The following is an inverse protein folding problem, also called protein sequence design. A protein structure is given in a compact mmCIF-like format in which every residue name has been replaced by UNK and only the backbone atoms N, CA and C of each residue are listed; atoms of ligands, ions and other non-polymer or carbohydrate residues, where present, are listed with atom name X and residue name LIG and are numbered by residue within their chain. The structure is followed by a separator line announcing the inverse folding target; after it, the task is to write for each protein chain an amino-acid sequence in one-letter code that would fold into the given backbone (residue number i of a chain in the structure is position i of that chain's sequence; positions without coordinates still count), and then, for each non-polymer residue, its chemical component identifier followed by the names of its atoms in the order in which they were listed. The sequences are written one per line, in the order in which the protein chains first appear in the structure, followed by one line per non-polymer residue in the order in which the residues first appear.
data_IF_611660588803
#
_entry.id   IF_611660588803
#
_cell.length_a   1.000
_cell.length_b   1.000
_cell.length_c   1.000
_cell.angle_alpha   90.00
_cell.angle_beta   90.00
_cell.angle_gamma   90.00
#
_symmetry.space_group_name_H-M   'P 1'
#
loop_
_entity.id
_entity.type
_entity.pdbx_description
1 polymer ?
#
# COMPACT_ATOMS: atom_id res chain seq x y z
N UNK A 1 8.10 -53.24 55.59
CA UNK A 1 7.30 -52.93 55.57
C UNK A 1 7.12 -51.65 53.80
N UNK A 2 6.91 -52.65 52.41
CA UNK A 2 6.96 -51.94 51.58
C UNK A 2 5.02 -51.37 51.56
N UNK A 3 4.37 -50.19 51.76
CA UNK A 3 3.09 -49.85 51.90
C UNK A 3 2.98 -49.77 50.19
N UNK A 4 2.14 -50.14 49.09
CA UNK A 4 1.90 -49.51 47.76
C UNK A 4 1.06 -48.51 48.16
N UNK A 5 1.79 -47.82 47.68
CA UNK A 5 0.40 -46.37 47.51
C UNK A 5 -0.49 -46.71 46.45
N UNK A 6 -1.25 -46.85 46.67
CA UNK A 6 -2.37 -46.65 45.18
C UNK A 6 -3.33 -45.25 45.03
N UNK A 7 -2.46 -44.90 43.83
CA UNK A 7 -2.66 -43.47 43.30
C UNK A 7 -4.26 -43.66 42.31
N UNK A 8 -5.05 -42.74 42.76
CA UNK A 8 -5.91 -42.70 41.94
C UNK A 8 -5.45 -42.58 40.01
N UNK A 9 -6.26 -43.50 39.10
CA UNK A 9 -5.95 -42.99 37.83
C UNK A 9 -5.74 -41.91 37.79
N UNK A 10 -7.31 -41.14 37.94
CA UNK A 10 -7.41 -39.35 37.52
C UNK A 10 -6.53 -38.60 37.70
N UNK A 11 -5.96 -38.91 39.38
CA UNK A 11 -4.58 -38.16 39.81
C UNK A 11 -3.28 -37.85 38.82
N UNK A 12 -3.13 -39.43 38.76
CA UNK A 12 -2.05 -40.45 37.92
C UNK A 12 -2.27 -39.14 36.40
N UNK A 13 -3.21 -38.91 35.77
CA UNK A 13 -3.65 -38.33 34.34
C UNK A 13 -3.60 -36.63 35.16
N UNK A 14 -3.70 -36.35 35.48
CA UNK A 14 -3.58 -34.71 36.02
C UNK A 14 -2.15 -34.59 36.39
N UNK A 15 -1.34 -35.47 36.57
CA UNK A 15 0.13 -35.52 37.13
C UNK A 15 0.81 -35.30 35.34
N UNK A 16 0.28 -36.01 34.59
CA UNK A 16 0.98 -36.54 33.10
C UNK A 16 0.53 -35.36 32.39
N UNK A 17 -0.78 -34.75 32.96
CA UNK A 17 -1.04 -33.32 31.72
C UNK A 17 -0.06 -32.36 31.97
N UNK A 18 -0.05 -32.16 33.51
CA UNK A 18 1.05 -31.03 34.32
C UNK A 18 2.30 -30.95 33.45
N UNK A 19 2.79 -32.63 33.62
CA UNK A 19 4.31 -32.44 33.12
C UNK A 19 4.62 -32.98 31.89
N UNK A 20 3.85 -32.80 31.09
CA UNK A 20 3.79 -32.80 29.49
C UNK A 20 3.67 -31.01 29.26
N UNK A 21 2.46 -30.57 30.08
CA UNK A 21 2.54 -29.29 29.40
C UNK A 21 4.06 -28.57 29.91
N UNK A 22 4.63 -28.97 31.42
CA UNK A 22 5.68 -28.54 31.80
C UNK A 22 6.45 -28.63 30.72
N UNK A 23 7.06 -29.84 30.14
CA UNK A 23 7.44 -30.24 29.14
C UNK A 23 7.64 -29.49 27.80
N UNK A 24 6.18 -29.32 27.57
CA UNK A 24 6.20 -28.30 26.32
C UNK A 24 6.63 -26.76 26.66
N UNK A 25 6.11 -26.13 27.50
CA UNK A 25 6.77 -24.87 28.00
C UNK A 25 7.88 -24.45 28.01
N UNK A 26 8.61 -26.03 29.02
CA UNK A 26 9.97 -25.56 29.46
C UNK A 26 11.18 -25.99 28.18
N UNK A 27 11.10 -27.19 27.53
CA UNK A 27 11.98 -27.26 26.64
C UNK A 27 11.70 -27.00 25.12
N UNK A 28 10.38 -27.59 24.90
CA UNK A 28 9.89 -27.50 23.39
C UNK A 28 9.65 -26.02 22.62
N UNK A 29 8.96 -24.96 23.50
CA UNK A 29 8.39 -23.77 23.30
C UNK A 29 9.49 -22.46 23.48
N UNK A 30 10.51 -23.06 23.65
CA UNK A 30 12.31 -21.98 24.46
C UNK A 30 12.88 -22.87 23.14
N UNK A 31 13.24 -23.82 23.12
CA UNK A 31 14.06 -24.47 21.67
C UNK A 31 13.20 -24.22 20.14
N UNK A 32 11.87 -24.07 20.03
CA UNK A 32 10.98 -23.41 19.29
C UNK A 32 11.72 -22.24 18.85
N UNK A 33 11.48 -21.52 20.23
CA UNK A 33 11.44 -19.74 19.92
C UNK A 33 13.22 -19.55 19.56
N UNK A 34 13.92 -20.20 20.15
CA UNK A 34 15.62 -20.42 19.55
C UNK A 34 15.86 -20.74 18.31
N UNK A 35 14.92 -21.84 17.73
CA UNK A 35 15.31 -22.49 16.51
C UNK A 35 14.85 -21.21 15.07
N UNK A 36 13.72 -20.87 15.51
CA UNK A 36 13.11 -19.54 14.76
C UNK A 36 13.64 -18.17 14.79
N UNK A 37 14.49 -18.24 16.07
CA UNK A 37 15.14 -16.60 16.26
C UNK A 37 16.33 -16.73 15.43
N UNK A 38 16.94 -18.19 15.58
CA UNK A 38 18.22 -18.32 14.62
C UNK A 38 17.93 -18.03 13.08
N UNK A 39 16.91 -18.68 12.64
CA UNK A 39 16.43 -18.54 11.51
C UNK A 39 16.18 -17.24 10.68
N UNK A 40 15.17 -16.51 11.95
CA UNK A 40 14.75 -15.27 11.71
C UNK A 40 16.30 -14.18 11.11
N UNK A 41 17.28 -14.83 12.83
CA UNK A 41 18.32 -14.10 12.36
C UNK A 41 18.96 -13.83 11.13
N UNK A 42 19.29 -15.49 10.44
CA UNK A 42 19.81 -15.45 9.27
C UNK A 42 19.37 -14.91 8.14
N UNK A 43 17.71 -14.62 8.26
CA UNK A 43 17.14 -14.16 6.88
C UNK A 43 17.39 -12.76 7.06
N UNK A 44 17.50 -11.78 8.42
CA UNK A 44 18.06 -10.54 8.36
C UNK A 44 19.19 -9.70 7.93
N UNK A 45 20.29 -11.33 8.02
CA UNK A 45 21.30 -10.97 7.68
C UNK A 45 21.40 -11.37 6.20
N UNK A 46 20.65 -12.47 5.44
CA UNK A 46 20.86 -11.90 4.08
C UNK A 46 19.96 -11.32 2.92
N UNK A 47 18.94 -10.74 4.04
CA UNK A 47 18.65 -9.56 3.20
C UNK A 47 19.23 -8.35 3.31
N UNK A 48 20.26 -7.71 4.17
CA UNK A 48 20.94 -6.59 4.36
C UNK A 48 21.63 -6.92 3.20
N UNK A 49 22.20 -7.88 2.16
CA UNK A 49 23.01 -7.81 1.55
C UNK A 49 22.55 -6.95 0.04
N UNK A 50 20.92 -6.99 -0.17
CA UNK A 50 20.29 -6.74 -1.98
C UNK A 50 19.95 -5.20 -1.70
N UNK A 51 20.15 -4.10 -0.65
CA UNK A 51 20.15 -3.23 -1.31
C UNK A 51 20.91 -2.09 0.22
N UNK A 52 22.01 -1.39 0.19
CA UNK A 52 22.70 -1.02 1.46
C UNK A 52 21.67 0.41 2.51
N UNK A 53 20.30 -0.01 2.60
CA UNK A 53 19.55 0.27 3.48
C UNK A 53 19.29 -0.93 4.71
N UNK A 54 20.42 0.14 5.52
CA UNK A 54 20.23 -1.23 7.32
C UNK A 54 19.00 -0.95 7.43
N UNK A 55 18.95 -2.24 8.23
CA UNK A 55 17.47 -2.23 9.41
C UNK A 55 17.58 -1.59 10.52
N UNK A 56 17.49 -0.41 10.35
CA UNK A 56 17.24 0.44 11.69
C UNK A 56 16.71 -0.54 12.68
N UNK A 57 17.29 -0.36 14.01
CA UNK A 57 16.76 -0.66 15.31
C UNK A 57 15.45 -0.70 15.77
N UNK A 58 15.02 0.33 15.07
CA UNK A 58 13.65 0.66 15.56
C UNK A 58 12.53 -0.17 15.37
N UNK A 59 12.47 -1.08 14.05
CA UNK A 59 11.99 -2.08 13.59
C UNK A 59 12.02 -3.68 14.90
N UNK A 60 13.49 -3.92 15.46
CA UNK A 60 13.64 -4.69 16.34
C UNK A 60 13.15 -4.52 17.66
N UNK A 61 12.51 -3.20 18.09
CA UNK A 61 11.85 -2.39 19.18
C UNK A 61 11.05 -3.55 19.62
N UNK A 62 10.70 -3.93 20.64
CA UNK A 62 9.66 -4.71 21.13
C UNK A 62 8.17 -3.92 20.94
N UNK A 63 7.39 -4.24 20.06
CA UNK A 63 5.82 -3.45 20.27
C UNK A 63 5.50 -2.93 21.35
N UNK A 64 5.51 -3.56 22.28
CA UNK A 64 5.20 -3.39 23.96
C UNK A 64 6.05 -1.96 24.87
N UNK A 65 7.31 -1.86 24.14
CA UNK A 65 8.27 -1.05 24.07
C UNK A 65 7.71 0.27 23.40
N UNK A 66 7.47 0.25 22.05
CA UNK A 66 6.94 0.93 21.06
C UNK A 66 6.00 1.90 21.64
N UNK A 67 4.99 1.04 22.67
CA UNK A 67 3.30 1.49 23.03
C UNK A 67 3.84 2.31 23.93
N UNK A 68 4.38 1.70 24.77
CA UNK A 68 4.86 2.25 26.22
C UNK A 68 5.67 3.89 25.60
N UNK A 69 6.50 3.84 25.17
CA UNK A 69 6.89 4.96 24.67
C UNK A 69 5.80 6.09 24.12
N UNK A 70 5.56 5.62 23.67
CA UNK A 70 4.14 6.83 22.84
C UNK A 70 2.63 6.96 23.87
N UNK A 71 2.40 5.68 24.62
CA UNK A 71 1.20 6.17 25.53
C UNK A 71 2.01 7.46 26.68
N UNK A 72 3.53 7.58 27.06
CA UNK A 72 3.97 8.34 27.80
C UNK A 72 4.55 9.23 27.59
N UNK A 73 4.51 9.56 26.14
CA UNK A 73 5.20 10.73 25.27
C UNK A 73 5.05 12.03 25.97
N UNK A 74 5.68 12.82 26.16
CA UNK A 74 5.29 14.62 26.48
C UNK A 74 4.33 15.10 25.83
N UNK A 75 4.35 14.92 24.45
CA UNK A 75 3.43 15.78 23.85
C UNK A 75 2.00 15.21 23.62
N UNK A 76 1.91 14.12 24.18
CA UNK A 76 0.59 13.04 24.02
C UNK A 76 -0.13 13.06 25.57
N UNK A 77 0.87 12.93 26.78
CA UNK A 77 0.53 13.96 28.21
C UNK A 77 -0.06 15.04 28.16
N UNK A 78 0.80 15.73 27.27
CA UNK A 78 0.06 17.50 27.55
C UNK A 78 -1.24 17.61 26.69
N UNK A 79 -1.80 16.79 25.52
CA UNK A 79 -2.97 16.78 24.94
C UNK A 79 -3.54 15.87 25.81
N UNK A 80 -3.78 14.83 26.96
CA UNK A 80 -3.81 14.59 27.55
C UNK A 80 -4.56 15.07 28.73
N UNK A 81 -3.84 15.98 29.00
CA UNK A 81 -4.17 17.31 30.27
C UNK A 81 -5.19 18.13 29.95
N UNK A 82 -4.51 18.44 28.57
CA UNK A 82 -5.60 19.43 27.67
C UNK A 82 -6.94 18.95 27.73
N UNK A 83 -7.51 18.00 27.36
CA UNK A 83 -8.58 17.15 27.21
C UNK A 83 -9.01 16.87 28.76
N UNK A 84 -8.46 15.87 29.29
CA UNK A 84 -9.10 16.09 30.88
C UNK A 84 -9.34 17.84 31.31
N UNK A 85 -8.93 18.48 31.54
CA UNK A 85 -9.30 20.13 31.88
C UNK A 85 -10.46 19.97 31.25
N UNK A 86 -10.37 20.23 29.97
CA UNK A 86 -11.79 20.74 28.95
C UNK A 86 -13.23 19.50 28.96
N UNK A 87 -12.82 18.57 29.11
CA UNK A 87 -13.85 17.34 29.10
C UNK A 87 -14.34 16.95 30.65
N UNK A 88 -13.48 16.99 31.57
CA UNK A 88 -13.36 17.20 33.11
C UNK A 88 -13.32 15.74 33.12
N UNK A 89 -12.77 15.05 32.54
CA UNK A 89 -12.80 13.49 32.35
C UNK A 89 -11.30 13.35 33.16
N UNK A 90 -11.44 12.09 34.17
CA UNK A 90 -10.36 11.86 34.72
C UNK A 90 -9.21 11.56 33.69
N UNK A 91 -7.82 11.73 34.18
CA UNK A 91 -6.45 11.40 33.75
C UNK A 91 -6.17 9.81 33.48
N UNK A 92 -7.03 9.14 34.62
CA UNK A 92 -6.64 7.61 34.53
C UNK A 92 -7.77 7.39 33.78
N UNK A 93 -8.53 7.78 33.14
CA UNK A 93 -9.43 7.32 32.07
C UNK A 93 -9.19 7.36 30.57
N UNK A 94 -8.56 8.56 30.28
CA UNK A 94 -7.96 9.05 29.04
C UNK A 94 -6.68 8.20 29.11
N UNK A 95 -5.61 7.89 29.63
CA UNK A 95 -4.79 6.71 29.97
C UNK A 95 -4.99 5.61 29.01
N UNK A 96 -6.30 5.21 29.50
CA UNK A 96 -6.88 3.92 28.39
C UNK A 96 -7.39 4.07 27.50
N UNK A 97 -7.97 5.58 27.10
CA UNK A 97 -7.83 5.37 25.85
C UNK A 97 -6.43 5.57 24.56
N UNK A 98 -5.23 6.41 25.33
CA UNK A 98 -4.19 6.45 24.92
C UNK A 98 -3.69 5.45 24.87
N UNK A 99 -3.56 4.14 25.69
CA UNK A 99 -3.01 2.93 25.50
C UNK A 99 -3.99 2.14 24.15
N UNK A 100 -5.05 2.50 24.19
CA UNK A 100 -5.89 1.64 22.80
C UNK A 100 -5.32 2.02 21.64
N UNK A 101 -5.22 3.92 21.77
CA UNK A 101 -4.76 4.30 20.14
C UNK A 101 -3.66 3.79 19.80
N UNK A 102 -2.80 3.49 20.72
CA UNK A 102 -1.18 3.35 20.70
C UNK A 102 -0.85 2.06 20.35
N UNK A 103 -1.95 0.80 20.77
CA UNK A 103 -1.78 -0.48 20.77
C UNK A 103 -2.66 -0.60 18.91
N UNK A 104 -3.60 0.47 18.97
CA UNK A 104 -4.33 0.11 17.00
C UNK A 104 -3.10 0.92 16.11
N UNK A 105 -2.49 1.53 16.57
CA UNK A 105 -1.13 2.89 15.61
C UNK A 105 -0.09 1.37 15.47
N UNK A 106 0.39 1.49 16.91
CA UNK A 106 1.61 0.71 16.69
C UNK A 106 1.44 -1.22 16.05
N UNK A 107 2.11 -1.27 15.39
CA UNK A 107 1.95 -2.37 14.25
C UNK A 107 2.88 -3.61 15.20
N UNK A 108 2.19 -4.63 14.69
CA UNK A 108 2.61 -6.00 15.41
C UNK A 108 3.36 -6.72 14.32
N UNK A 109 4.80 -5.80 14.06
CA UNK A 109 5.27 -6.12 12.90
C UNK A 109 6.42 -7.64 13.23
N UNK A 110 6.31 -8.63 12.56
CA UNK A 110 6.72 -10.35 12.92
C UNK A 110 7.86 -10.00 11.26
N UNK A 111 8.96 -9.81 11.16
CA UNK A 111 9.81 -10.24 10.54
C UNK A 111 10.19 -11.48 9.67
N UNK A 112 9.63 -12.58 10.22
CA UNK A 112 9.75 -13.85 9.72
C UNK A 112 8.27 -13.89 9.43
N UNK A 113 7.32 -13.87 9.72
CA UNK A 113 6.24 -13.48 8.42
C UNK A 113 6.23 -13.00 7.28
N UNK A 114 6.57 -11.49 7.47
CA UNK A 114 6.71 -10.51 6.56
C UNK A 114 7.82 -11.44 5.94
N UNK A 115 8.90 -11.66 5.61
CA UNK A 115 9.78 -12.06 4.82
C UNK A 115 10.33 -12.98 4.01
N UNK A 116 9.39 -14.25 4.95
CA UNK A 116 8.68 -15.50 4.70
C UNK A 116 7.79 -15.76 3.69
N UNK A 117 6.96 -15.40 4.73
CA UNK A 117 5.43 -16.03 4.28
C UNK A 117 4.94 -15.00 3.30
N UNK A 118 4.45 -13.52 3.88
CA UNK A 118 3.65 -12.51 3.40
C UNK A 118 4.50 -11.84 2.31
N UNK A 119 5.94 -11.92 1.93
CA UNK A 119 6.47 -11.81 0.86
C UNK A 119 6.05 -12.95 -0.43
N UNK A 120 6.16 -14.20 0.08
CA UNK A 120 6.40 -14.97 -0.62
C UNK A 120 4.30 -14.95 -1.23
N UNK A 121 3.86 -15.05 -0.43
CA UNK A 121 2.05 -15.30 -0.88
C UNK A 121 2.39 -13.97 -2.26
N UNK A 122 2.03 -12.83 -1.13
CA UNK A 122 2.27 -11.42 -1.78
C UNK A 122 2.81 -11.40 -3.35
N UNK A 123 4.16 -12.14 -3.61
CA UNK A 123 4.70 -12.46 -4.52
C UNK A 123 3.84 -13.27 -5.89
N UNK A 124 3.10 -14.27 -5.15
CA UNK A 124 2.37 -15.71 -5.41
C UNK A 124 1.38 -15.40 -6.61
N UNK A 125 0.50 -14.23 -5.63
CA UNK A 125 -0.93 -14.00 -5.77
C UNK A 125 -0.55 -12.52 -7.26
N UNK A 126 0.55 -11.57 -6.75
CA UNK A 126 0.50 -11.05 -7.60
C UNK A 126 0.85 -11.19 -8.85
N UNK A 127 1.88 -12.51 -8.87
CA UNK A 127 2.49 -12.73 -10.36
C UNK A 127 1.33 -14.12 -10.69
N UNK A 128 0.45 -14.64 -10.04
CA UNK A 128 -0.51 -15.71 -10.43
C UNK A 128 -1.57 -14.16 -11.05
N UNK A 129 -2.24 -13.68 -10.62
CA UNK A 129 -3.09 -12.71 -10.99
C UNK A 129 -2.89 -11.16 -12.44
N UNK A 130 -1.74 -10.83 -12.10
CA UNK A 130 -1.09 -10.04 -13.12
C UNK A 130 0.46 -10.56 -13.66
N UNK A 131 0.37 -9.85 -15.31
CA UNK A 131 1.86 -10.12 -15.04
C UNK A 131 2.46 -8.31 -14.76
N UNK A 132 3.54 -8.96 -13.48
CA UNK A 132 3.73 -8.11 -13.14
C UNK A 132 5.05 -7.63 -13.60
N UNK A 133 5.67 -5.85 -13.65
CA UNK A 133 6.47 -5.14 -14.19
C UNK A 133 7.25 -4.13 -13.64
N UNK A 134 8.06 -4.23 -13.95
CA UNK A 134 8.70 -2.87 -13.11
C UNK A 134 8.98 -2.04 -14.39
N UNK A 135 8.47 -1.13 -14.36
CA UNK A 135 8.81 -0.37 -16.19
C UNK A 135 9.81 0.75 -16.06
N UNK A 136 9.67 1.93 -15.59
CA UNK A 136 10.99 2.64 -15.26
C UNK A 136 11.17 2.81 -13.95
N UNK A 137 12.86 3.25 -13.59
CA UNK A 137 13.55 3.24 -12.21
C UNK A 137 14.19 4.33 -12.23
N UNK A 138 14.32 5.58 -11.45
CA UNK A 138 15.38 6.59 -11.90
C UNK A 138 17.03 5.94 -10.76
N UNK A 139 17.42 4.81 -11.27
CA UNK A 139 18.68 4.19 -10.93
C UNK A 139 19.42 5.17 -10.24
N UNK A 140 19.59 6.21 -10.79
CA UNK A 140 20.62 7.33 -10.98
C UNK A 140 20.65 8.00 -9.29
N UNK A 141 18.85 8.25 -9.22
CA UNK A 141 18.49 8.93 -8.26
C UNK A 141 18.21 8.18 -6.83
N UNK A 142 17.86 7.18 -7.15
CA UNK A 142 17.93 6.09 -6.21
C UNK A 142 18.86 5.29 -5.60
N UNK A 143 20.33 5.50 -6.26
CA UNK A 143 21.62 5.76 -6.30
C UNK A 143 22.39 6.16 -5.03
N UNK A 144 21.63 7.54 -5.44
CA UNK A 144 22.75 8.85 -4.67
C UNK A 144 22.17 8.73 -3.15
N UNK A 145 20.76 8.11 -2.79
CA UNK A 145 19.76 8.42 -1.85
C UNK A 145 20.82 7.58 -0.61
N UNK A 146 21.05 8.76 0.59
CA UNK A 146 21.80 8.08 1.55
C UNK A 146 21.98 7.02 2.75
N UNK A 147 21.72 5.96 2.93
CA UNK A 147 21.14 5.09 3.53
C UNK A 147 21.20 5.36 5.04
N UNK A 148 21.18 6.18 5.44
CA UNK A 148 20.88 7.17 6.74
C UNK A 148 19.72 8.04 6.55
N UNK A 149 19.60 7.98 5.28
CA UNK A 149 18.31 8.98 5.48
C UNK A 149 17.23 8.20 5.56
N UNK A 150 15.62 8.65 6.14
CA UNK A 150 14.66 8.05 6.30
C UNK A 150 13.73 8.61 4.47
N UNK A 151 13.55 6.99 4.43
CA UNK A 151 12.74 7.17 3.45
C UNK A 151 11.38 6.96 3.32
N UNK A 152 10.38 7.64 1.90
CA UNK A 152 9.01 7.47 2.21
C UNK A 152 8.70 7.20 0.76
N UNK A 153 8.05 6.27 0.47
CA UNK A 153 7.51 6.33 -0.79
C UNK A 153 6.28 6.77 -0.91
N UNK A 154 6.20 7.72 -1.79
CA UNK A 154 4.68 8.35 -2.22
C UNK A 154 4.06 7.92 -3.41
N UNK A 155 2.94 7.34 -3.36
CA UNK A 155 2.15 6.87 -4.66
C UNK A 155 0.88 6.80 -4.50
N UNK A 156 0.42 6.62 -5.63
CA UNK A 156 -0.90 6.75 -6.47
C UNK A 156 -1.43 5.70 -5.95
N UNK A 157 -3.15 5.83 -5.20
CA UNK A 157 -3.64 4.59 -5.04
C UNK A 157 -5.37 4.44 -5.74
N UNK A 158 -4.85 3.11 -6.15
CA UNK A 158 -5.59 2.77 -7.89
C UNK A 158 -6.84 1.27 -7.34
N UNK A 159 -5.95 0.65 -6.17
CA UNK A 159 -6.43 -0.84 -6.11
C UNK A 159 -6.07 -0.67 -4.64
N UNK A 160 -6.75 -2.12 -3.99
CA UNK A 160 -5.90 -2.54 -2.82
C UNK A 160 -5.51 -3.38 -3.02
N UNK A 161 -4.78 -4.23 -4.83
CA UNK A 161 -4.27 -4.86 -4.94
C UNK A 161 -2.74 -4.30 -4.74
N UNK A 162 -2.78 -2.70 -4.91
CA UNK A 162 -1.79 -2.03 -4.61
C UNK A 162 -0.80 -2.28 -3.34
N UNK A 163 -1.09 -2.46 -2.52
CA UNK A 163 -0.81 -2.85 -0.83
C UNK A 163 0.07 -4.41 -1.21
N UNK A 164 -0.61 -5.47 -2.08
CA UNK A 164 0.35 -6.45 -1.95
C UNK A 164 1.12 -6.44 -3.48
N UNK A 165 1.25 -5.74 -4.11
CA UNK A 165 2.15 -4.94 -4.81
C UNK A 165 3.67 -4.53 -4.28
N UNK A 166 3.16 -3.35 -3.56
CA UNK A 166 4.16 -3.16 -2.68
C UNK A 166 5.18 -4.09 -1.81
N UNK A 167 3.81 -4.69 -0.95
CA UNK A 167 4.74 -5.50 -0.27
C UNK A 167 5.57 -6.54 -1.25
N UNK A 168 5.36 -7.03 -2.26
CA UNK A 168 6.25 -7.98 -3.74
C UNK A 168 7.07 -7.09 -3.51
N UNK A 169 7.30 -5.73 -3.94
CA UNK A 169 8.03 -4.69 -4.47
C UNK A 169 9.34 -4.47 -3.60
N UNK A 170 8.94 -4.89 -2.03
CA UNK A 170 9.53 -4.37 -1.09
C UNK A 170 10.52 -5.50 -0.45
N UNK A 171 9.82 -6.96 -0.33
CA UNK A 171 10.24 -7.97 -0.39
C UNK A 171 11.46 -7.95 -1.24
N UNK A 172 11.21 -7.71 -2.77
CA UNK A 172 12.39 -7.48 -3.27
C UNK A 172 13.51 -6.83 -3.01
N UNK A 173 13.08 -5.56 -2.40
CA UNK A 173 14.10 -4.41 -1.98
C UNK A 173 14.22 -3.80 -0.31
N UNK A 174 14.13 -4.19 0.29
CA UNK A 174 13.55 -3.91 1.74
C UNK A 174 12.73 -3.98 2.37
N UNK A 175 12.66 -3.59 3.68
CA UNK A 175 11.34 -3.52 4.67
C UNK A 175 11.02 -2.55 4.89
N UNK A 176 9.57 -2.66 4.15
CA UNK A 176 8.40 -1.15 4.07
C UNK A 176 7.63 -1.06 5.91
N UNK A 177 7.28 0.32 5.90
CA UNK A 177 6.18 0.34 6.82
C UNK A 177 4.74 0.68 6.43
N UNK A 178 3.69 0.60 6.47
CA UNK A 178 2.43 1.51 5.26
C UNK A 178 1.50 1.97 5.70
N UNK A 179 0.90 2.75 5.76
CA UNK A 179 -0.47 3.47 6.40
C UNK A 179 -1.85 2.56 5.46
N UNK A 180 -2.61 2.05 6.09
CA UNK A 180 -3.73 1.42 5.63
C UNK A 180 -4.80 1.86 6.20
N UNK A 181 -5.89 1.92 5.12
CA UNK A 181 -7.20 2.40 5.05
C UNK A 181 -8.15 1.33 6.75
N UNK A 182 -9.32 1.88 6.65
CA UNK A 182 -10.03 1.49 7.98
C UNK A 182 -10.80 0.14 6.97
N UNK A 183 -10.77 0.31 6.04
CA UNK A 183 -11.33 -1.21 4.93
C UNK A 183 -11.17 -2.40 5.68
N UNK A 184 -9.61 -2.23 5.55
CA UNK A 184 -8.86 -3.64 5.86
C UNK A 184 -9.03 -4.39 7.19
N UNK A 185 -9.98 -3.74 7.80
CA UNK A 185 -10.21 -3.82 9.49
C UNK A 185 -10.82 -5.38 9.72
N UNK A 186 -11.04 -6.36 8.41
CA UNK A 186 -11.88 -7.46 8.85
C UNK A 186 -11.13 -8.45 9.18
N UNK A 187 -11.16 -9.14 10.19
CA UNK A 187 -10.42 -10.65 10.59
C UNK A 187 -10.61 -11.33 9.66
N UNK A 188 -9.49 -12.45 9.14
CA UNK A 188 -8.28 -12.53 9.29
C UNK A 188 -7.03 -11.14 8.82
N UNK A 189 -7.43 -10.96 7.61
CA UNK A 189 -6.64 -9.76 6.90
C UNK A 189 -5.82 -8.21 7.45
N UNK A 190 -6.84 -7.97 8.59
CA UNK A 190 -6.36 -7.50 9.71
C UNK A 190 -4.95 -7.60 10.50
N UNK A 191 -4.68 -8.83 10.54
CA UNK A 191 -3.40 -9.66 11.24
C UNK A 191 -2.25 -9.92 10.36
N UNK A 192 -2.87 -10.18 9.17
CA UNK A 192 -1.83 -10.15 7.96
C UNK A 192 -1.34 -8.89 7.91
N UNK A 193 -1.91 -7.86 7.49
CA UNK A 193 -1.31 -6.63 6.76
C UNK A 193 -0.35 -5.88 8.19
N UNK A 194 -1.03 -5.85 9.30
CA UNK A 194 -0.01 -5.60 10.66
C UNK A 194 1.15 -6.26 10.76
N UNK A 195 1.04 -7.33 10.53
CA UNK A 195 3.05 -8.21 10.50
C UNK A 195 3.45 -7.66 9.61
N UNK A 196 3.06 -7.04 8.48
CA UNK A 196 3.88 -6.48 7.54
C UNK A 196 4.23 -5.41 7.61
N UNK A 197 3.85 -5.16 8.69
CA UNK A 197 4.41 -3.83 9.11
C UNK A 197 3.17 -2.40 8.72
N UNK A 198 2.15 -2.48 8.49
CA UNK A 198 1.35 -1.79 8.36
C UNK A 198 0.50 -1.12 9.61
N UNK A 199 0.27 0.24 9.54
CA UNK A 199 -0.50 0.83 10.65
C UNK A 199 -2.04 1.58 10.11
N UNK A 200 -2.98 1.48 11.13
CA UNK A 200 -3.84 1.82 10.66
C UNK A 200 -4.58 3.09 10.85
N UNK A 201 -4.83 3.96 9.88
CA UNK A 201 -5.40 5.66 9.99
C UNK A 201 -7.25 5.77 10.04
N UNK A 202 -7.48 5.95 11.26
CA UNK A 202 -8.91 6.04 11.18
C UNK A 202 -8.84 7.47 10.56
N UNK A 203 -9.96 7.19 9.35
CA UNK A 203 -10.61 8.31 9.04
C UNK A 203 -11.96 9.33 9.60
N UNK A 204 -11.63 11.10 9.53
CA UNK A 204 -12.93 11.88 10.56
C UNK A 204 -12.87 11.46 12.32
N UNK A 205 -11.55 10.57 12.54
CA UNK A 205 -11.89 10.43 14.02
C UNK A 205 -12.56 11.00 14.87
N UNK A 206 -12.29 12.55 14.77
CA UNK A 206 -12.78 13.23 15.31
C UNK A 206 -11.93 14.00 16.60
N UNK A 207 -12.02 13.02 17.39
CA UNK A 207 -10.85 13.25 18.97
C UNK A 207 -9.32 13.45 18.32
N UNK A 208 -9.14 14.61 19.11
CA UNK A 208 -8.00 15.22 18.89
C UNK A 208 -6.62 14.32 19.88
N UNK A 209 -7.28 13.48 20.67
CA UNK A 209 -6.21 12.77 21.38
C UNK A 209 -5.72 11.64 20.87
N UNK A 210 -6.69 11.03 19.60
CA UNK A 210 -5.66 10.08 18.93
C UNK A 210 -5.38 10.56 17.49
N UNK A 211 -5.66 11.74 17.50
CA UNK A 211 -4.57 12.59 16.45
C UNK A 211 -3.64 12.78 17.32
N UNK A 212 -3.06 13.42 18.09
CA UNK A 212 -1.71 13.50 18.55
C UNK A 212 -1.02 12.02 18.68
N UNK A 213 -1.81 10.91 19.06
CA UNK A 213 -1.04 9.78 19.00
C UNK A 213 -0.59 9.35 18.02
N UNK A 214 -1.00 9.68 17.19
CA UNK A 214 -0.89 8.80 15.59
C UNK A 214 0.54 10.35 15.12
N UNK A 215 0.55 11.30 15.14
CA UNK A 215 1.03 11.97 14.86
C UNK A 215 2.39 12.09 15.48
N UNK A 216 2.76 11.84 16.69
CA UNK A 216 3.89 10.99 17.66
C UNK A 216 4.53 9.73 17.16
N UNK A 217 3.44 9.07 17.02
CA UNK A 217 3.89 7.81 16.07
C UNK A 217 4.97 7.93 15.10
N UNK A 218 4.00 8.57 13.93
CA UNK A 218 4.85 8.76 12.59
C UNK A 218 6.19 9.89 12.77
N UNK A 219 5.82 10.72 14.02
CA UNK A 219 7.17 11.55 13.99
C UNK A 219 8.85 10.89 14.38
N UNK A 220 8.51 9.53 15.32
CA UNK A 220 8.72 8.89 16.00
C UNK A 220 9.52 8.11 15.04
N UNK A 221 8.63 7.46 13.65
CA UNK A 221 8.86 6.16 13.09
C UNK A 221 9.66 6.76 12.03
N UNK A 222 9.71 8.63 11.44
CA UNK A 222 10.28 8.73 10.55
C UNK A 222 11.54 9.31 11.11
N UNK A 223 11.68 9.34 12.56
CA UNK A 223 13.24 10.16 12.91
C UNK A 223 13.81 8.52 13.30
N UNK A 224 13.09 7.55 13.18
CA UNK A 224 13.81 6.71 13.48
C UNK A 224 14.41 5.97 12.04
N UNK A 225 14.44 6.29 11.18
CA UNK A 225 14.54 5.87 9.66
C UNK A 225 13.69 5.12 9.68
N UNK A 226 12.41 4.39 9.67
CA UNK A 226 11.51 3.46 9.39
C UNK A 226 11.33 3.63 7.96
N UNK A 227 11.41 2.94 6.98
CA UNK A 227 10.96 3.28 5.57
C UNK A 227 9.67 2.96 5.59
N UNK A 228 8.89 3.95 4.83
CA UNK A 228 7.71 4.15 5.00
C UNK A 228 7.15 3.87 3.48
N UNK A 229 6.29 3.42 3.36
CA UNK A 229 4.93 4.01 2.06
C UNK A 229 4.06 4.74 2.59
N UNK A 230 3.19 5.69 1.88
CA UNK A 230 2.05 6.53 1.98
C UNK A 230 1.32 6.56 0.63
N UNK A 231 0.50 6.44 1.21
CA UNK A 231 -1.30 7.11 -0.19
C UNK A 231 -1.51 8.35 0.33
N UNK A 232 -1.04 9.66 -0.38
CA UNK A 232 -1.23 10.92 0.23
C UNK A 232 -2.90 11.20 -0.33
N UNK A 233 -3.08 9.78 -1.21
CA UNK A 233 -4.93 10.67 -1.81
C UNK A 233 -5.76 10.40 -0.81
N UNK A 234 -5.53 9.09 0.07
CA UNK A 234 -6.34 8.56 1.52
C UNK A 234 -7.63 8.00 0.31
N UNK A 235 -7.34 7.80 -0.08
CA UNK A 235 -8.06 6.57 -0.59
C UNK A 235 -8.12 6.28 -1.98
N UNK A 236 -8.88 4.96 -2.69
CA UNK A 236 -9.03 4.64 -4.12
C UNK A 236 -8.95 5.76 -4.86
N UNK A 237 -8.48 5.97 -6.09
CA UNK A 237 -8.89 6.59 -7.11
C UNK A 237 -10.67 5.94 -7.32
N UNK A 238 -11.69 7.10 -7.58
CA UNK A 238 -12.75 6.91 -7.96
C UNK A 238 -13.48 6.47 -9.43
N UNK A 239 -13.13 7.56 -10.19
CA UNK A 239 -13.21 7.95 -11.41
C UNK A 239 -11.91 7.82 -12.37
N UNK A 240 -11.08 6.90 -11.56
CA UNK A 240 -9.40 6.88 -12.76
C UNK A 240 -8.51 8.25 -12.60
N UNK A 241 -9.00 9.10 -12.02
CA UNK A 241 -7.78 10.68 -11.87
C UNK A 241 -7.32 10.58 -10.44
N UNK A 242 -6.27 10.98 -10.53
CA UNK A 242 -5.40 11.21 -9.26
C UNK A 242 -6.25 12.47 -8.51
N UNK A 243 -6.31 11.77 -7.19
CA UNK A 243 -7.14 12.69 -6.15
C UNK A 243 -6.34 13.43 -5.77
N UNK A 244 -6.58 14.68 -4.88
CA UNK A 244 -5.80 15.55 -4.20
C UNK A 244 -5.13 15.12 -3.00
N UNK A 245 -4.10 15.47 -2.66
CA UNK A 245 -3.71 14.83 -1.26
C UNK A 245 -4.09 15.09 -0.28
N UNK A 246 -4.17 14.70 0.59
CA UNK A 246 -4.56 14.61 2.32
C UNK A 246 -3.11 15.10 2.86
N UNK A 247 -3.28 15.96 3.44
CA UNK A 247 -1.47 16.61 3.93
C UNK A 247 -1.28 16.12 5.87
N UNK A 248 -2.44 15.32 6.13
CA UNK A 248 -1.97 14.99 7.61
C UNK A 248 -0.68 14.07 7.75
N UNK A 249 -0.18 12.90 7.27
CA UNK A 249 0.75 12.00 7.55
C UNK A 249 2.06 13.03 7.21
N UNK A 250 2.11 13.75 5.50
CA UNK A 250 2.89 14.73 5.28
C UNK A 250 3.50 15.83 6.72
N UNK A 251 2.32 16.00 6.67
CA UNK A 251 2.70 17.36 8.30
C UNK A 251 2.87 16.50 9.49
N UNK A 252 2.89 15.41 10.04
CA UNK A 252 3.49 14.24 10.75
C UNK A 252 4.85 14.08 10.47
N UNK A 253 5.28 13.67 9.31
CA UNK A 253 6.45 13.35 9.08
C UNK A 253 7.21 14.41 9.28
N UNK A 254 7.22 15.52 8.53
CA UNK A 254 7.78 16.65 8.60
C UNK A 254 7.99 17.41 9.62
N UNK A 255 6.95 17.82 10.77
CA UNK A 255 7.31 18.03 12.09
C UNK A 255 8.37 17.45 13.12
N UNK A 256 9.14 16.62 12.53
CA UNK A 256 9.77 15.76 12.62
C UNK A 256 11.37 16.02 12.36
N UNK A 257 10.76 16.87 11.32
CA UNK A 257 12.30 17.65 10.14
C UNK A 257 12.95 18.40 11.32
N UNK A 258 14.08 18.62 11.85
CA UNK A 258 15.00 19.45 12.21
C UNK A 258 15.88 19.92 10.47
N UNK A 259 16.17 21.23 9.97
CA UNK A 259 16.54 21.70 8.53
C UNK A 259 18.03 20.85 8.90
N UNK A 260 18.33 21.46 10.24
CA UNK A 260 19.97 21.63 10.42
C UNK A 260 20.44 20.69 10.98
N UNK A 261 19.62 19.70 12.28
CA UNK A 261 19.82 18.51 12.85
C UNK A 261 19.28 17.28 12.74
N UNK A 262 18.24 17.31 11.90
CA UNK A 262 18.00 16.09 12.10
C UNK A 262 18.52 15.16 10.37
N UNK A 263 18.14 14.09 10.08
CA UNK A 263 18.26 12.92 8.76
C UNK A 263 17.36 13.30 8.37
N UNK A 264 17.85 13.71 7.19
CA UNK A 264 16.78 14.36 5.72
C UNK A 264 15.65 12.69 5.60
N UNK A 265 14.24 13.49 5.57
CA UNK A 265 13.62 12.67 4.68
C UNK A 265 13.64 12.75 3.06
N UNK A 266 13.55 11.33 2.70
CA UNK A 266 13.47 11.33 1.20
C UNK A 266 12.21 10.94 0.65
N UNK A 267 11.50 11.80 -0.22
CA UNK A 267 10.51 10.84 -0.72
C UNK A 267 10.49 10.45 -2.09
N UNK A 268 10.06 9.12 -2.14
CA UNK A 268 10.48 8.40 -3.59
C UNK A 268 9.40 7.90 -3.90
N UNK A 269 8.86 9.53 -5.25
CA UNK A 269 7.63 9.05 -6.03
C UNK A 269 7.59 7.84 -6.63
N UNK A 270 6.27 7.14 -6.24
CA UNK A 270 5.91 5.89 -7.06
C UNK A 270 4.77 5.68 -7.92
N UNK A 271 4.56 5.50 -9.28
CA UNK A 271 3.66 5.16 -9.90
C UNK A 271 3.40 3.94 -9.97
N UNK A 272 2.04 3.98 -9.89
CA UNK A 272 1.20 2.35 -10.23
C UNK A 272 0.05 2.34 -11.28
N UNK A 273 0.11 1.75 -12.06
CA UNK A 273 -0.99 1.20 -12.90
C UNK A 273 -1.40 0.03 -13.19
N UNK A 274 -2.60 -0.41 -13.75
CA UNK A 274 -3.38 -1.46 -14.04
C UNK A 274 -4.05 -1.74 -15.27
N UNK A 275 -3.91 -2.88 -16.16
CA UNK A 275 -5.06 -3.19 -16.93
C UNK A 275 -6.42 -3.26 -16.56
N UNK A 276 -6.71 -4.14 -15.24
CA UNK A 276 -7.24 -4.27 -15.14
C UNK A 276 -7.36 -4.18 -13.01
N UNK A 277 -8.09 -3.17 -12.50
CA UNK A 277 -8.28 -2.94 -11.40
C UNK A 277 -10.09 -3.46 -10.96
N UNK A 278 -9.87 -4.36 -10.02
CA UNK A 278 -10.46 -5.21 -9.35
C UNK A 278 -11.82 -4.79 -8.53
N UNK A 279 -11.59 -3.29 -8.11
CA UNK A 279 -13.08 -2.54 -7.87
C UNK A 279 -13.24 -1.82 -8.77
N UNK A 280 -13.02 -1.43 -9.57
CA UNK A 280 -13.13 -0.34 -10.98
C UNK A 280 -14.82 -0.10 -10.67
N UNK A 281 -15.80 -1.30 -11.28
CA UNK A 281 -17.00 -0.87 -11.22
C UNK A 281 -17.88 -0.55 -9.72
N UNK A 282 -16.96 -1.13 -8.78
CA UNK A 282 -17.97 -0.99 -7.84
C UNK A 282 -17.54 0.77 -7.02
N UNK A 283 -16.13 0.99 -7.62
CA UNK A 283 -15.17 2.01 -7.15
C UNK A 283 -16.36 3.79 -8.29
N UNK A 284 -16.75 3.05 -9.60
CA UNK A 284 -17.48 4.10 -10.42
C UNK A 284 -18.86 4.26 -9.88
N UNK A 285 -19.22 2.87 -9.50
CA UNK A 285 -20.74 3.13 -8.52
C UNK A 285 -21.18 4.05 -7.48
N UNK A 286 -19.77 3.63 -7.24
CA UNK A 286 -19.66 4.75 -5.75
C UNK A 286 -20.01 6.38 -6.10
N UNK A 287 -19.63 6.67 -6.94
CA UNK A 287 -19.90 8.03 -7.85
C UNK A 287 -21.16 8.48 -7.73
N UNK A 288 -22.23 7.51 -7.97
CA UNK A 288 -23.45 7.83 -8.40
C UNK A 288 -24.02 7.70 -6.81
N UNK A 289 -24.60 8.79 -6.36
CA UNK A 289 -25.48 9.12 -5.08
C UNK A 289 -26.61 8.33 -4.90
N UNK A 290 -27.05 8.27 -6.14
CA UNK A 290 -28.65 7.71 -5.89
C UNK A 290 -28.74 6.37 -5.81
N UNK A 291 -27.64 5.25 -6.28
CA UNK A 291 -27.42 4.13 -6.14
C UNK A 291 -27.32 3.60 -4.37
N UNK A 292 -28.43 2.91 -4.74
CA UNK A 292 -28.46 2.30 -3.15
C UNK A 292 -27.74 1.41 -2.65
N UNK A 293 -27.09 1.37 -1.42
CA UNK A 293 -26.12 0.76 -0.41
C UNK A 293 -26.44 -0.38 -0.61
N UNK A 294 -25.12 -1.42 -1.17
CA UNK A 294 -25.28 -2.88 -1.30
C UNK A 294 -24.87 -3.09 0.53
N UNK A 295 -25.54 -4.30 0.50
CA UNK A 295 -25.26 -4.95 2.12
C UNK A 295 -23.79 -5.50 2.22
N UNK A 296 -23.43 -5.47 3.71
CA UNK A 296 -21.61 -6.41 3.36
C UNK A 296 -22.22 -7.90 2.69
N UNK A 297 -23.50 -8.52 2.82
CA UNK A 297 -23.49 -9.28 2.83
C UNK A 297 -23.69 -10.00 0.90
N UNK A 298 -24.40 -8.76 0.46
CA UNK A 298 -24.15 -9.13 -1.11
C UNK A 298 -22.38 -9.05 -1.67
N UNK A 299 -21.79 -7.96 -1.22
CA UNK A 299 -20.81 -7.62 -0.98
C UNK A 299 -19.50 -9.61 -1.38
N UNK A 300 -19.72 -9.36 0.18
CA UNK A 300 -19.29 -10.91 0.33
C UNK A 300 -19.36 -11.98 -0.96
N UNK A 301 -21.13 -12.36 -1.50
CA UNK A 301 -21.31 -13.19 -2.21
C UNK A 301 -21.15 -13.09 -3.38
N UNK A 302 -20.68 -11.65 -3.91
CA UNK A 302 -20.51 -11.33 -5.38
C UNK A 302 -18.88 -11.77 -5.31
N UNK A 303 -17.89 -11.57 -4.36
CA UNK A 303 -16.63 -11.77 -3.73
C UNK A 303 -16.36 -13.22 -4.02
N UNK A 304 -17.42 -14.21 -3.00
CA UNK A 304 -16.80 -15.90 -3.44
C UNK A 304 -17.74 -16.04 -5.06
N UNK A 305 -18.61 -15.37 -5.74
CA UNK A 305 -19.00 -15.99 -6.91
C UNK A 305 -17.94 -14.99 -7.94
N UNK A 306 -17.13 -14.03 -7.73
CA UNK A 306 -16.32 -14.13 -8.43
C UNK A 306 -14.71 -14.84 -8.48
N UNK A 307 -14.38 -15.26 -6.67
CA UNK A 307 -13.52 -16.34 -6.43
C UNK A 307 -13.84 -17.43 -7.63
N UNK A 308 -14.87 -18.32 -7.05
CA UNK A 308 -15.35 -19.30 -7.73
C UNK A 308 -15.06 -19.68 -9.18
N UNK A 309 -15.79 -18.57 -9.97
CA UNK A 309 -15.94 -18.05 -11.50
C UNK A 309 -14.15 -18.46 -11.65
N UNK A 310 -13.11 -17.42 -11.40
CA UNK A 310 -12.19 -17.92 -11.50
C UNK A 310 -11.15 -19.36 -11.30
N UNK A 311 -11.55 -19.92 -10.26
CA UNK A 311 -11.06 -21.41 -10.20
C UNK A 311 -12.08 -22.06 -11.22
N UNK A 312 -13.20 -21.58 -11.42
CA UNK A 312 -14.20 -22.73 -12.53
C UNK A 312 -13.23 -22.82 -14.03
N UNK A 313 -12.60 -21.35 -14.47
CA UNK A 313 -11.72 -20.96 -15.52
C UNK A 313 -10.67 -21.54 -15.29
N UNK A 314 -10.18 -21.82 -14.30
CA UNK A 314 -8.59 -22.25 -14.31
C UNK A 314 -8.92 -23.79 -14.29
N UNK A 315 -9.73 -24.48 -14.07
CA UNK A 315 -9.86 -26.07 -14.02
C UNK A 315 -10.34 -26.38 -15.66
N UNK A 316 -10.89 -25.01 -16.20
CA UNK A 316 -11.43 -25.27 -17.70
C UNK A 316 -10.07 -25.03 -18.13
N UNK A 317 -9.33 -24.70 -18.07
CA UNK A 317 -7.85 -23.83 -18.78
C UNK A 317 -8.37 -22.73 -19.71
N UNK A 318 -9.26 -22.18 -19.02
CA UNK A 318 -10.11 -20.53 -19.73
C UNK A 318 -9.15 -19.36 -18.96
N UNK A 319 -8.61 -19.99 -18.05
CA UNK A 319 -8.26 -18.53 -16.79
C UNK A 319 -6.80 -17.65 -17.39
N UNK A 320 -7.53 -16.20 -18.06
CA UNK A 320 -6.52 -15.21 -18.41
C UNK A 320 -6.02 -14.47 -17.22
N UNK A 321 -4.50 -14.05 -16.78
CA UNK A 321 -4.38 -13.03 -16.19
C UNK A 321 -4.83 -11.67 -16.33
N UNK A 322 -5.26 -10.95 -15.35
CA UNK A 322 -5.61 -9.62 -15.65
C UNK A 322 -4.74 -8.63 -16.15
N UNK A 323 -4.21 -8.77 -17.28
CA UNK A 323 -3.21 -8.42 -17.73
C UNK A 323 -1.98 -7.71 -16.35
N UNK A 324 -1.85 -6.50 -17.10
CA UNK A 324 -0.06 -5.97 -16.69
C UNK A 324 -0.14 -5.15 -15.32
N UNK A 325 0.56 -5.19 -14.03
CA UNK A 325 0.66 -4.27 -13.48
C UNK A 325 1.83 -3.51 -13.15
N UNK A 326 1.99 -2.67 -13.46
CA UNK A 326 2.79 -2.03 -13.27
C UNK A 326 3.84 -1.20 -12.62
N UNK A 327 4.63 -0.99 -12.07
CA UNK A 327 5.19 0.23 -10.96
C UNK A 327 6.10 1.12 -11.87
N UNK A 328 6.10 2.09 -11.78
CA UNK A 328 7.64 3.27 -11.89
C UNK A 328 8.19 3.79 -11.07
N UNK A 329 9.52 3.99 -10.53
CA UNK A 329 10.56 4.48 -9.34
C UNK A 329 10.81 6.13 -9.98
N UNK A 330 10.50 7.27 -9.54
CA UNK A 330 10.24 8.75 -10.19
C UNK A 330 11.80 8.86 -9.04
N UNK A 331 12.01 10.46 -9.74
CA UNK A 331 13.24 11.01 -8.99
C UNK A 331 13.15 11.40 -7.49
N UNK A 332 13.91 10.61 -6.56
CA UNK A 332 13.89 11.43 -5.32
C UNK A 332 14.03 12.54 -4.84
N UNK A 333 13.08 13.18 -4.12
CA UNK A 333 12.69 14.18 -3.34
C UNK A 333 13.18 14.54 -1.83
N UNK A 334 14.15 15.16 -1.80
CA UNK A 334 14.73 15.47 -0.46
C UNK A 334 14.13 16.33 0.07
N UNK A 335 13.10 16.48 1.18
CA UNK A 335 12.19 17.11 1.99
C UNK A 335 13.14 18.80 2.53
N UNK A 336 14.41 18.33 2.67
CA UNK A 336 15.40 19.73 3.24
C UNK A 336 15.56 20.27 2.27
N UNK A 337 15.92 20.16 0.81
CA UNK A 337 16.23 20.71 -0.57
C UNK A 337 15.11 21.32 -0.46
N UNK A 338 14.09 20.60 -0.58
CA UNK A 338 13.09 20.83 -1.41
C UNK A 338 12.69 22.83 -0.44
N UNK A 339 12.46 22.27 0.93
CA UNK A 339 12.09 23.21 1.76
C UNK A 339 13.21 24.34 1.72
N UNK A 340 14.65 24.65 1.75
CA UNK A 340 15.34 25.44 1.28
C UNK A 340 15.08 26.04 0.39
N UNK A 341 14.71 25.23 -0.73
CA UNK A 341 14.60 26.10 -1.95
C UNK A 341 13.44 27.12 -2.07
N UNK A 342 12.29 26.37 -1.46
CA UNK A 342 11.20 27.26 -1.79
C UNK A 342 10.51 28.26 -0.74
N UNK A 343 11.41 28.36 0.74
CA UNK A 343 11.12 29.11 1.60
C UNK A 343 11.67 30.60 1.77
N UNK A 344 11.41 31.51 1.86
CA UNK A 344 12.27 32.26 1.62
C UNK A 344 13.38 32.93 2.86
N UNK A 345 14.34 33.65 3.07
CA UNK A 345 15.11 33.73 4.22
C UNK A 345 14.34 34.42 4.61
N UNK A 346 13.45 35.35 4.93
CA UNK A 346 12.74 36.37 5.45
C UNK A 346 11.31 35.25 6.73
N UNK A 347 11.47 33.69 6.25
CA UNK A 347 10.24 32.78 6.66
C UNK A 347 11.10 32.06 7.68
N UNK A 348 12.05 32.22 7.98
CA UNK A 348 12.86 31.52 9.13
C UNK A 348 12.59 31.74 10.41
N UNK A 349 11.98 30.24 10.37
CA UNK A 349 10.29 30.04 11.64
C UNK A 349 9.08 30.13 11.04
N UNK A 350 8.42 30.27 10.26
CA UNK A 350 7.43 30.04 9.49
C UNK A 350 7.31 28.24 9.51
N UNK A 351 5.72 27.87 9.86
CA UNK A 351 5.85 26.27 9.88
C UNK A 351 5.64 26.03 7.93
N UNK A 352 6.09 25.13 7.88
CA UNK A 352 6.60 24.64 6.24
C UNK A 352 5.26 24.72 5.41
N UNK A 353 5.16 24.74 3.99
CA UNK A 353 4.08 25.14 3.57
C UNK A 353 3.63 24.07 2.88
N UNK A 354 3.47 22.98 3.65
CA UNK A 354 3.06 21.55 3.31
C UNK A 354 2.08 21.27 2.50
N UNK A 355 0.74 21.94 2.02
CA UNK A 355 -0.07 21.94 0.91
C UNK A 355 1.06 21.82 -0.52
N UNK A 356 1.80 23.21 -0.87
CA UNK A 356 2.61 23.15 -1.88
C UNK A 356 3.83 21.65 -1.87
N UNK A 357 4.59 21.30 -0.68
CA UNK A 357 5.05 20.31 -0.87
C UNK A 357 4.17 18.99 -1.45
N UNK A 358 3.18 18.71 -0.99
CA UNK A 358 2.29 17.54 -1.08
C UNK A 358 2.19 17.76 -2.69
N UNK A 359 1.06 18.99 -3.40
CA UNK A 359 1.01 19.23 -4.71
C UNK A 359 2.03 18.99 -5.33
N UNK A 360 3.66 19.42 -5.38
CA UNK A 360 4.82 18.91 -5.91
C UNK A 360 4.98 17.43 -6.16
N UNK A 361 4.59 16.52 -4.41
CA UNK A 361 5.19 15.50 -4.44
C UNK A 361 4.11 14.51 -5.71
N UNK A 362 2.49 14.82 -5.33
CA UNK A 362 1.84 14.47 -6.76
C UNK A 362 2.14 14.69 -8.11
N UNK A 363 2.51 15.56 -8.15
CA UNK A 363 2.80 15.96 -9.53
C UNK A 363 4.21 15.17 -9.70
N UNK A 364 5.44 15.15 -9.00
CA UNK A 364 6.13 14.00 -9.33
C UNK A 364 5.59 12.34 -9.43
N UNK A 365 4.80 12.23 -8.66
CA UNK A 365 4.22 10.77 -8.56
C UNK A 365 2.80 10.66 -10.05
N UNK A 366 2.44 12.13 -10.50
CA UNK A 366 1.94 11.86 -11.43
C UNK A 366 2.76 11.60 -12.93
N UNK A 367 3.64 12.08 -13.27
CA UNK A 367 4.67 11.81 -14.34
C UNK A 367 5.32 10.43 -14.41
N UNK A 368 5.38 9.99 -12.98
CA UNK A 368 5.90 8.71 -13.38
C UNK A 368 4.43 7.48 -13.26
N UNK A 369 3.25 7.82 -13.41
CA UNK A 369 2.34 7.06 -13.64
C UNK A 369 2.52 6.19 -15.15
N UNK A 370 2.56 4.89 -15.21
CA UNK A 370 2.94 3.73 -15.83
C UNK A 370 1.66 3.95 -16.76
N UNK A 371 1.94 4.10 -18.00
CA UNK A 371 1.17 4.10 -19.34
C UNK A 371 0.70 2.50 -19.86
N UNK A 372 -0.29 2.00 -19.89
CA UNK A 372 -0.65 0.55 -20.05
C UNK A 372 -1.12 0.29 -21.27
N UNK A 373 -1.50 -0.61 -22.10
CA UNK A 373 -2.13 -0.68 -23.26
C UNK A 373 -3.73 -0.98 -23.28
N UNK A 374 -4.68 -1.41 -22.27
CA UNK A 374 -5.98 -0.92 -21.60
C UNK A 374 -6.31 0.81 -21.55
N UNK A 375 -5.50 1.50 -20.94
CA UNK A 375 -5.35 2.90 -21.02
C UNK A 375 -5.13 3.63 -22.01
N UNK A 376 -4.39 3.30 -23.06
CA UNK A 376 -4.08 3.37 -24.05
C UNK A 376 -5.41 3.90 -24.86
N UNK A 377 -6.19 2.37 -25.13
CA UNK A 377 -6.86 2.07 -25.68
C UNK A 377 -8.33 2.39 -25.24
N UNK A 378 -8.39 2.67 -24.14
CA UNK A 378 -9.23 3.08 -23.14
C UNK A 378 -9.50 4.86 -23.65
N UNK A 379 -8.51 5.28 -24.13
CA UNK A 379 -8.55 6.64 -24.34
C UNK A 379 -9.05 7.04 -25.93
N UNK A 380 -8.42 5.66 -26.69
CA UNK A 380 -9.09 6.41 -27.94
C UNK A 380 -10.47 5.48 -28.04
N UNK A 381 -10.85 4.73 -27.45
CA UNK A 381 -12.69 4.36 -27.08
C UNK A 381 -13.50 5.53 -27.02
N UNK A 382 -12.89 6.31 -26.08
CA UNK A 382 -13.59 7.38 -25.28
C UNK A 382 -13.22 8.55 -26.22
N UNK A 383 -12.50 9.02 -27.00
CA UNK A 383 -12.76 10.18 -28.24
C UNK A 383 -13.62 9.49 -29.28
N UNK A 384 -13.85 7.92 -29.41
CA UNK A 384 -14.32 7.66 -30.59
C UNK A 384 -15.34 6.89 -30.22
N UNK A 385 -16.16 7.12 -28.71
CA UNK A 385 -17.54 6.36 -28.51
C UNK A 385 -18.38 5.78 -29.43
N UNK A 386 -18.55 6.68 -30.32
CA UNK A 386 -19.93 6.26 -30.91
C UNK A 386 -19.68 5.44 -32.11
N UNK A 387 -18.20 5.37 -32.67
CA UNK A 387 -18.01 4.71 -33.60
C UNK A 387 -17.83 3.57 -33.49
N UNK A 388 -17.71 2.70 -34.34
CA UNK A 388 -17.13 1.45 -34.64
C UNK A 388 -15.58 1.26 -35.37
N UNK A 389 -14.49 0.39 -34.69
CA UNK A 389 -13.18 1.05 -34.86
C UNK A 389 -12.54 -0.27 -35.70
N UNK A 390 -11.74 -0.53 -36.66
CA UNK A 390 -11.29 -1.67 -36.90
C UNK A 390 -10.05 -1.56 -36.50
N UNK A 391 -9.32 -3.06 -36.58
CA UNK A 391 -7.96 -3.01 -35.87
C UNK A 391 -6.69 -2.20 -36.17
N UNK A 392 -6.56 -1.85 -37.39
CA UNK A 392 -5.72 -0.78 -37.71
C UNK A 392 -5.83 0.38 -37.75
N UNK A 393 -6.99 1.32 -37.45
CA UNK A 393 -7.52 2.66 -37.09
C UNK A 393 -7.11 2.32 -35.39
N UNK A 394 -7.80 1.66 -34.65
CA UNK A 394 -7.27 1.42 -33.77
C UNK A 394 -4.94 1.53 -33.61
N UNK A 395 -4.60 0.57 -34.21
CA UNK A 395 -3.52 0.72 -34.45
C UNK A 395 -2.88 2.39 -34.47
N UNK A 396 -3.66 2.66 -35.38
CA UNK A 396 -3.16 4.41 -35.99
C UNK A 396 -3.18 5.17 -34.94
N UNK A 397 -4.45 5.04 -34.30
CA UNK A 397 -4.84 6.55 -33.47
C UNK A 397 -3.82 5.92 -31.82
N UNK A 398 -3.61 4.45 -31.69
CA UNK A 398 -3.07 4.52 -30.19
C UNK A 398 -1.81 4.70 -30.34
N UNK A 399 -1.09 4.28 -31.84
CA UNK A 399 0.60 4.52 -32.10
C UNK A 399 0.97 5.96 -31.43
N UNK A 400 -0.10 7.17 -32.51
CA UNK A 400 -0.09 8.64 -32.53
C UNK A 400 -0.48 9.21 -31.42
N UNK A 401 -1.15 8.81 -30.03
CA UNK A 401 -1.28 8.81 -29.10
C UNK A 401 0.14 8.78 -27.65
N UNK A 402 0.39 7.24 -28.11
CA UNK A 402 1.91 6.97 -27.33
C UNK A 402 2.55 7.84 -27.93
N UNK A 403 3.18 8.33 -29.09
CA UNK A 403 4.05 8.54 -29.30
C UNK A 403 4.35 10.99 -28.77
N UNK A 404 2.81 10.97 -28.62
CA UNK A 404 2.40 12.37 -28.01
C UNK A 404 2.76 12.43 -26.26
N UNK A 405 2.51 11.07 -25.96
CA UNK A 405 2.47 11.18 -24.65
C UNK A 405 3.97 10.54 -24.31
N UNK A 406 4.94 10.06 -25.04
CA UNK A 406 6.37 9.39 -25.18
C UNK A 406 7.34 11.27 -25.42
N UNK A 407 6.71 11.98 -26.28
CA UNK A 407 7.19 12.81 -26.22
C UNK A 407 7.02 14.09 -25.00
N UNK A 408 5.57 14.13 -24.44
CA UNK A 408 5.21 14.73 -23.19
C UNK A 408 6.21 14.25 -22.04
N UNK A 409 6.70 13.09 -22.06
CA UNK A 409 7.69 12.53 -21.44
C UNK A 409 7.28 11.41 -19.89
N UNK A 410 6.12 10.99 -20.62
CA UNK A 410 4.96 10.09 -20.28
C UNK A 410 5.74 8.17 -20.26
N UNK A 411 6.14 7.89 -19.11
CA UNK A 411 6.82 6.18 -19.10
C UNK A 411 5.40 5.08 -19.72
N UNK A 412 5.74 5.01 -21.20
CA UNK A 412 4.69 4.08 -21.45
C UNK A 412 5.58 2.53 -21.36
N UNK A 413 4.73 1.49 -21.15
CA UNK A 413 4.98 0.22 -20.81
C UNK A 413 4.65 -0.67 -22.27
N UNK A 414 5.62 -1.36 -22.87
CA UNK A 414 5.57 -1.86 -23.80
C UNK A 414 5.80 -3.39 -23.74
N UNK A 415 5.16 -4.60 -23.92
CA UNK A 415 5.21 -5.66 -23.72
C UNK A 415 6.30 -6.53 -24.98
N UNK A 416 7.41 -6.93 -24.46
CA UNK A 416 8.29 -7.49 -25.41
C UNK A 416 8.94 -6.75 -26.58
N UNK A 417 8.64 -5.59 -26.18
CA UNK A 417 9.33 -4.30 -27.18
C UNK A 417 8.26 -4.19 -28.64
N UNK A 418 7.01 -5.09 -28.54
CA UNK A 418 6.21 -4.86 -29.71
C UNK A 418 4.61 -4.01 -29.36
N UNK A 419 4.54 -3.40 -30.12
CA UNK A 419 3.49 -2.71 -29.88
C UNK A 419 1.91 -2.94 -30.77
N UNK A 420 2.36 -3.85 -31.56
CA UNK A 420 1.03 -4.37 -31.84
C UNK A 420 0.36 -5.75 -31.48
N UNK A 421 1.58 -6.26 -29.91
CA UNK A 421 1.11 -7.00 -29.08
C UNK A 421 0.59 -6.59 -28.01
N UNK A 422 1.34 -4.92 -27.67
CA UNK A 422 -0.10 -4.66 -26.33
C UNK A 422 -0.79 -4.71 -26.74
N UNK A 423 -1.38 -3.85 -28.35
CA UNK A 423 -2.40 -3.37 -28.45
C UNK A 423 -3.75 -5.00 -28.49
N UNK A 424 -3.20 -5.78 -29.29
CA UNK A 424 -3.92 -7.19 -28.87
C UNK A 424 -4.34 -7.52 -27.42
N UNK A 425 -3.18 -7.39 -26.50
CA UNK A 425 -3.17 -7.85 -25.12
C UNK A 425 -4.26 -7.28 -24.60
N UNK A 426 -3.93 -5.61 -24.92
CA UNK A 426 -5.46 -4.75 -24.13
C UNK A 426 -6.71 -4.87 -24.96
N UNK A 427 -6.88 -5.12 -26.17
CA UNK A 427 -8.21 -5.48 -26.99
C UNK A 427 -8.66 -6.80 -26.25
N UNK A 428 -7.79 -7.43 -26.17
CA UNK A 428 -8.68 -9.25 -25.62
C UNK A 428 -8.67 -8.77 -24.05
N UNK A 429 -8.63 -7.87 -23.03
CA UNK A 429 -8.56 -7.68 -22.05
C UNK A 429 -10.12 -6.96 -22.09
N UNK A 430 -10.06 -5.79 -23.51
CA UNK A 430 -11.68 -5.25 -23.02
C UNK A 430 -12.79 -6.06 -23.07
N UNK A 431 -12.32 -7.23 -25.01
CA UNK A 431 -13.66 -8.24 -24.55
C UNK A 431 -13.78 -8.78 -24.25
N UNK A 432 -12.95 -9.98 -23.31
CA UNK A 432 -13.24 -10.89 -22.21
C UNK A 432 -14.05 -10.44 -21.09
N UNK A 433 -13.96 -8.80 -20.97
CA UNK A 433 -14.52 -8.36 -20.38
C UNK A 433 -15.98 -7.59 -20.19
N UNK A 434 -16.26 -8.20 -21.59
CA UNK A 434 -17.67 -7.24 -22.11
C UNK A 434 -17.44 -5.78 -21.77
N UNK A 435 -16.24 -5.04 -22.13
CA UNK A 435 -16.48 -3.49 -22.28
C UNK A 435 -17.01 -3.22 -23.71
N UNK A 436 -16.23 -3.69 -24.49
CA UNK A 436 -15.93 -3.75 -26.24
C UNK A 436 -16.30 -5.06 -26.58
N UNK A 437 -17.10 -4.53 -27.93
CA UNK A 437 -17.42 -6.06 -28.64
C UNK A 437 -16.74 -6.06 -29.94
N UNK A 438 -16.79 -7.02 -30.47
CA UNK A 438 -15.98 -7.36 -32.15
C UNK A 438 -17.24 -7.92 -32.67
N UNK A 439 -17.80 -7.40 -33.96
CA UNK A 439 -18.33 -7.41 -35.17
C UNK A 439 -17.99 -7.21 -36.33
N UNK A 440 -17.80 -8.37 -37.24
CA UNK A 440 -17.17 -8.19 -38.13
C UNK A 440 -15.97 -7.54 -38.91
N UNK A 441 -14.97 -7.86 -37.56
CA UNK A 441 -13.72 -6.93 -36.98
C UNK A 441 -13.78 -5.63 -36.85
N UNK A 442 -14.74 -4.93 -36.82
CA UNK A 442 -14.97 -3.74 -36.21
C UNK A 442 -15.58 -3.98 -34.82
N UNK A 443 -14.75 -2.91 -34.00
CA UNK A 443 -14.39 -3.15 -32.40
C UNK A 443 -15.27 -1.36 -31.97
N UNK A 444 -16.59 -1.83 -30.90
CA UNK A 444 -17.56 -0.99 -30.35
C UNK A 444 -17.37 -1.09 -29.11
N UNK A 445 -17.82 0.17 -28.46
CA UNK A 445 -17.97 0.50 -27.08
C UNK A 445 -19.59 -0.66 -26.68
N UNK A 446 -19.32 -1.24 -25.76
CA UNK A 446 -21.02 -1.85 -25.19
C UNK A 446 -21.73 -0.47 -24.42
N UNK A 447 -22.82 -0.87 -24.65
CA UNK A 447 -23.69 0.14 -24.40
C UNK A 447 -23.80 0.20 -22.86
N UNK A 448 -23.71 1.27 -22.06
CA UNK A 448 -23.33 1.27 -20.69
C UNK A 448 -22.14 1.02 -19.80
N UNK A 449 -20.94 0.81 -21.08
CA UNK A 449 -18.84 0.45 -20.23
C UNK A 449 -18.82 1.69 -20.51
N UNK A 450 -19.13 2.73 -21.00
CA UNK A 450 -17.89 3.53 -21.30
C UNK A 450 -17.65 4.48 -20.18
N UNK A 451 -18.42 4.52 -19.25
CA UNK A 451 -17.88 4.92 -17.70
C UNK A 451 -16.32 3.91 -17.34
N UNK A 452 -16.25 2.76 -17.72
CA UNK A 452 -15.40 1.90 -17.47
C UNK A 452 -14.56 2.78 -18.18
N UNK A 453 -14.14 2.58 -19.39
CA UNK A 453 -13.16 3.21 -20.49
C UNK A 453 -12.76 4.76 -19.95
N UNK A 454 -13.61 5.48 -19.62
CA UNK A 454 -13.41 6.68 -18.95
C UNK A 454 -12.43 6.37 -17.58
N UNK A 455 -12.82 5.17 -16.79
CA UNK A 455 -11.77 5.20 -15.57
C UNK A 455 -10.05 4.73 -16.11
N UNK A 456 -10.30 4.15 -16.98
CA UNK A 456 -8.88 3.70 -17.64
C UNK A 456 -8.43 4.59 -18.18
N UNK A 457 -9.05 5.84 -19.18
CA UNK A 457 -8.48 6.77 -19.66
C UNK A 457 -7.83 7.83 -18.77
N UNK A 458 -8.80 8.15 -17.53
CA UNK A 458 -8.29 8.81 -16.62
C UNK A 458 -7.25 8.90 -15.75
N UNK A 459 -6.59 7.50 -16.20
CA UNK A 459 -5.34 7.27 -15.38
C UNK A 459 -4.30 7.79 -15.94
N UNK A 460 -3.97 8.33 -17.17
CA UNK A 460 -3.34 8.93 -18.07
C UNK A 460 -3.45 10.30 -18.47
N UNK A 461 -4.79 10.89 -18.37
CA UNK A 461 -5.29 11.75 -18.93
C UNK A 461 -4.42 13.14 -18.35
N UNK A 462 -3.87 13.10 -17.00
CA UNK A 462 -2.65 14.15 -16.64
C UNK A 462 -1.55 14.30 -17.37
N UNK A 463 -1.12 13.15 -18.18
CA UNK A 463 0.20 12.87 -18.91
C UNK A 463 -0.16 13.78 -20.14
N UNK A 464 -1.77 13.78 -20.86
CA UNK A 464 -1.62 14.35 -22.49
C UNK A 464 -1.71 16.10 -22.13
N UNK A 465 -2.01 16.55 -21.69
CA UNK A 465 -2.21 18.01 -21.07
C UNK A 465 -0.65 19.04 -20.26
#
# INVERSE_FOLDING_TARGET
MSGTLVIPIWVAGIVLILAAWAVLDRFLLPSARWFFRRRVNKVLEDINTRLDLKIQSFKLTRRDVLIDRLTYDPEVMSALDEKSSIEKVPREVLMVDVAKYAREIVPAFNAYVYFRFGAWVAKRAAQWLYRVRLGYANDEGLSKVNPEASVVFVMNHRSNMDYVLVAYLAAAQTALSYAVGEWARIWPLQSVIRSLGAYFVRRNSGDPLYRKVLERYVAMATAAGVVQAVYPEGGLSRDGRLRPPKLGLLIYMLKALDIDQSKDIIFIPVGINYDRVFEDRTLIRSLDKTAERRSAGYSLKKTFGFIGHNFALMATGKWYRFGYACVNFGKPVSARNWIKNNQSPKDTGKAVNVDAFARHLMSEVGKVVPVLPVSLLATVFVSRADEALSELDLKVEVHGLRANLEKAGAHVYIPHADADYALSVGLRMLTLRHIVEENEGLYSVINGELPILQYYANSIAHLAG
#
